data_IF_305427367374
#
_entry.id   IF_305427367374
#
_cell.length_a   1.000
_cell.length_b   1.000
_cell.length_c   1.000
_cell.angle_alpha   90.00
_cell.angle_beta   90.00
_cell.angle_gamma   90.00
#
_symmetry.space_group_name_H-M   'P 1'
#
loop_
_entity.id
_entity.type
_entity.pdbx_description
1 polymer ?
#
# COMPACT_ATOMS: atom_id res chain seq x y z
N UNK A 1 -23.42 -16.05 1.38
CA UNK A 1 -22.47 -15.26 2.43
C UNK A 1 -22.87 -14.55 3.69
N UNK A 2 -21.89 -14.60 4.36
CA UNK A 2 -22.54 -14.40 5.65
C UNK A 2 -22.53 -13.24 6.23
N UNK A 3 -23.16 -12.54 7.23
CA UNK A 3 -23.31 -11.09 7.36
C UNK A 3 -21.91 -10.71 7.74
N UNK A 4 -21.38 -11.62 8.62
CA UNK A 4 -19.34 -11.65 8.91
C UNK A 4 -18.78 -11.61 7.98
N UNK A 5 -18.87 -12.39 6.80
CA UNK A 5 -18.00 -11.89 5.31
C UNK A 5 -18.13 -11.26 4.97
N UNK A 6 -19.04 -10.74 4.80
CA UNK A 6 -19.88 -9.11 4.25
C UNK A 6 -18.93 -7.87 5.21
N UNK A 7 -19.18 -7.89 6.35
CA UNK A 7 -18.53 -6.97 7.12
C UNK A 7 -16.84 -7.04 7.07
N UNK A 8 -16.16 -8.43 6.90
CA UNK A 8 -14.67 -8.65 6.85
C UNK A 8 -14.58 -8.04 5.16
N UNK A 9 -15.16 -8.14 4.37
CA UNK A 9 -14.68 -7.39 3.20
C UNK A 9 -14.77 -5.82 3.07
N UNK A 10 -15.65 -5.65 3.57
CA UNK A 10 -16.17 -3.99 4.08
C UNK A 10 -15.24 -3.80 4.50
N UNK A 11 -14.17 -4.27 5.45
CA UNK A 11 -13.22 -4.18 6.45
C UNK A 11 -11.77 -3.93 5.48
N UNK A 12 -11.77 -4.95 4.59
CA UNK A 12 -10.84 -5.11 4.11
C UNK A 12 -10.72 -4.29 2.77
N UNK A 13 -11.85 -3.73 2.38
CA UNK A 13 -12.19 -2.42 1.70
C UNK A 13 -11.59 -1.53 1.84
N UNK A 14 -12.06 -0.53 2.98
CA UNK A 14 -11.51 0.15 4.00
C UNK A 14 -10.24 0.22 4.18
N UNK A 15 -9.35 -0.55 4.70
CA UNK A 15 -8.03 -0.80 5.15
C UNK A 15 -7.08 -0.46 3.67
N UNK A 16 -7.27 -0.98 2.55
CA UNK A 16 -6.84 -1.12 1.03
C UNK A 16 -5.98 0.14 0.80
N UNK A 17 -7.28 1.37 0.68
CA UNK A 17 -6.57 2.91 0.15
C UNK A 17 -5.33 3.18 1.41
N UNK A 18 -5.77 2.98 2.66
CA UNK A 18 -5.24 3.24 3.96
C UNK A 18 -3.74 2.51 3.42
N UNK A 19 -3.10 1.29 3.40
CA UNK A 19 -2.12 0.64 3.07
C UNK A 19 -1.38 0.99 1.87
N UNK A 20 -2.20 1.18 0.63
CA UNK A 20 -2.08 2.09 -0.50
C UNK A 20 -0.83 3.37 -0.16
N UNK A 21 -1.60 4.52 1.03
CA UNK A 21 -0.89 5.70 1.36
C UNK A 21 0.39 5.17 1.90
N UNK A 22 0.12 4.48 2.61
CA UNK A 22 1.64 3.90 3.90
C UNK A 22 2.86 3.43 2.85
N UNK A 23 2.05 2.60 1.52
CA UNK A 23 3.45 2.38 0.50
C UNK A 23 4.19 3.42 -0.38
N UNK A 24 2.83 4.79 -0.61
CA UNK A 24 3.33 5.70 -1.21
C UNK A 24 4.14 6.61 0.01
N UNK A 25 4.14 7.01 0.80
CA UNK A 25 4.93 7.61 2.12
C UNK A 25 6.03 6.87 2.17
N UNK A 26 5.89 5.60 2.29
CA UNK A 26 7.21 5.05 2.67
C UNK A 26 8.43 5.06 1.35
N UNK A 27 7.43 4.81 0.12
CA UNK A 27 8.58 5.27 -1.26
C UNK A 27 8.86 6.64 -1.30
N UNK A 28 8.39 7.63 -0.66
CA UNK A 28 8.94 9.06 -0.97
C UNK A 28 9.72 9.39 0.27
N UNK A 29 9.84 8.52 1.36
CA UNK A 29 10.25 8.57 2.65
C UNK A 29 11.78 7.81 1.73
N UNK A 30 12.07 6.87 1.83
CA UNK A 30 13.06 6.08 0.49
C UNK A 30 13.53 7.21 -0.31
N UNK A 31 12.68 7.65 -1.20
CA UNK A 31 13.40 9.13 -1.89
C UNK A 31 14.27 9.76 -1.48
N UNK A 32 13.80 10.25 -0.62
CA UNK A 32 14.40 11.15 0.16
C UNK A 32 15.73 10.98 0.71
N UNK A 33 15.72 10.15 1.68
CA UNK A 33 16.62 9.23 2.19
C UNK A 33 18.26 9.13 0.71
N UNK A 34 17.44 8.55 -0.08
CA UNK A 34 18.68 8.15 -1.26
C UNK A 34 18.98 9.95 -1.61
N UNK A 35 17.94 10.91 -1.95
CA UNK A 35 18.67 12.13 -2.70
C UNK A 35 19.91 12.80 -1.20
N UNK A 36 19.52 12.36 -0.18
CA UNK A 36 20.79 12.77 0.66
C UNK A 36 21.96 11.77 0.48
N UNK A 37 22.01 10.96 0.16
CA UNK A 37 23.52 9.93 0.06
C UNK A 37 23.64 10.09 -1.08
N UNK A 38 22.92 10.83 -2.21
CA UNK A 38 23.59 11.35 -3.22
C UNK A 38 24.44 13.40 -3.38
N UNK A 39 23.30 13.76 -2.30
CA UNK A 39 24.01 15.02 -2.34
C UNK A 39 25.12 15.63 -0.95
N UNK A 40 25.49 14.23 -0.22
CA UNK A 40 26.49 14.06 0.82
C UNK A 40 27.79 14.51 0.56
N UNK A 41 28.03 14.59 -0.95
CA UNK A 41 30.01 14.26 -1.16
C UNK A 41 30.27 15.74 -1.28
N UNK A 42 31.04 15.90 -0.58
CA UNK A 42 32.18 15.31 0.24
C UNK A 42 31.92 15.41 2.11
N UNK A 43 30.74 16.44 2.56
CA UNK A 43 30.85 17.35 3.56
C UNK A 43 30.35 16.56 4.95
N UNK A 44 29.75 15.04 4.63
CA UNK A 44 29.41 14.55 5.61
C UNK A 44 28.75 13.34 5.55
N UNK A 45 29.88 12.25 5.57
CA UNK A 45 30.03 11.10 5.54
C UNK A 45 29.45 10.17 6.72
N UNK A 46 28.87 10.77 7.89
CA UNK A 46 28.05 10.15 8.86
C UNK A 46 26.82 10.33 8.36
N UNK A 47 26.40 11.12 7.70
CA UNK A 47 25.23 11.80 7.63
C UNK A 47 24.68 10.82 6.25
N UNK A 48 25.59 10.46 5.25
CA UNK A 48 25.58 9.45 4.24
C UNK A 48 24.75 8.16 4.53
N UNK A 49 25.99 8.11 5.81
CA UNK A 49 25.74 6.48 6.51
C UNK A 49 24.89 6.10 7.03
N UNK A 50 24.29 7.61 8.09
CA UNK A 50 22.83 7.21 8.97
C UNK A 50 21.65 7.27 7.75
N UNK A 51 21.58 8.07 6.84
CA UNK A 51 20.53 7.97 5.65
C UNK A 51 20.75 6.69 4.52
N UNK A 52 21.56 6.14 4.70
CA UNK A 52 21.43 4.67 3.43
C UNK A 52 20.91 3.72 5.17
N UNK A 53 21.23 3.71 6.03
CA UNK A 53 20.34 2.84 6.84
C UNK A 53 19.08 2.86 7.25
N UNK A 54 18.71 4.42 7.31
CA UNK A 54 17.13 4.69 7.52
C UNK A 54 16.74 4.12 5.81
N UNK A 55 17.20 4.30 4.86
CA UNK A 55 16.91 3.95 3.78
C UNK A 55 16.27 2.38 3.55
N UNK A 56 17.41 1.75 4.48
CA UNK A 56 17.24 0.36 4.42
C UNK A 56 16.47 -0.21 5.16
N UNK A 57 16.01 0.24 6.38
CA UNK A 57 15.30 0.22 7.37
C UNK A 57 13.19 0.36 6.40
N UNK A 58 13.48 1.39 6.25
CA UNK A 58 12.14 1.59 5.13
C UNK A 58 12.04 0.96 4.08
N UNK A 59 12.87 0.57 3.17
CA UNK A 59 12.80 -0.84 2.80
C UNK A 59 11.93 -2.03 3.14
N UNK A 60 12.68 -2.45 4.25
CA UNK A 60 11.64 -3.80 4.83
C UNK A 60 10.61 -3.30 5.27
N UNK A 61 9.76 -2.28 5.97
CA UNK A 61 8.48 -1.70 6.04
C UNK A 61 8.17 -1.44 4.72
N UNK A 62 8.46 -1.43 4.03
CA UNK A 62 7.36 -0.85 2.49
C UNK A 62 7.39 -2.38 2.04
N UNK A 63 8.85 -3.47 2.31
CA UNK A 63 7.98 -5.07 1.88
C UNK A 63 7.11 -5.52 2.35
N UNK A 64 7.12 -5.55 3.89
CA UNK A 64 5.75 -5.78 5.02
C UNK A 64 4.66 -5.02 4.48
N UNK A 65 4.43 -3.91 4.07
CA UNK A 65 3.03 -3.44 3.63
C UNK A 65 2.92 -4.10 2.53
N UNK A 66 3.98 -3.76 1.47
CA UNK A 66 3.13 -5.08 0.30
C UNK A 66 3.15 -6.25 0.67
N UNK A 67 3.63 -7.33 1.18
CA UNK A 67 2.78 -8.13 1.87
C UNK A 67 1.73 -8.65 2.72
N UNK A 68 1.11 -7.44 3.27
CA UNK A 68 -0.40 -7.10 4.36
C UNK A 68 -1.02 -6.94 3.04
N UNK A 69 -0.50 -6.19 1.64
CA UNK A 69 -1.64 -5.79 0.70
C UNK A 69 -2.27 -6.99 0.35
N UNK A 70 -1.00 -7.70 0.03
CA UNK A 70 -0.93 -8.89 -0.80
C UNK A 70 -2.04 -10.05 -0.20
N UNK A 71 -1.33 -10.57 1.04
CA UNK A 71 -2.00 -11.71 2.33
C UNK A 71 -4.14 -11.09 2.20
N UNK A 72 -4.12 -9.31 2.08
CA UNK A 72 -5.26 -8.95 1.80
C UNK A 72 -6.44 -9.16 0.96
N UNK A 73 -5.47 -8.99 -0.46
CA UNK A 73 -6.61 -9.35 -1.05
C UNK A 73 -6.31 -10.59 -1.91
N UNK A 74 -5.35 -11.57 -1.22
CA UNK A 74 -5.74 -13.20 -1.28
C UNK A 74 -6.84 -13.23 -0.83
N UNK A 75 -7.13 -12.98 0.64
CA UNK A 75 -7.97 -13.79 1.69
C UNK A 75 -9.50 -12.93 0.99
N UNK A 76 -9.07 -11.52 0.91
CA UNK A 76 -10.65 -10.80 0.04
C UNK A 76 -10.88 -10.20 -1.55
N UNK A 77 -10.95 -11.48 -2.15
CA UNK A 77 -10.38 -10.68 -3.58
C UNK A 77 -11.70 -9.81 -3.95
N UNK A 78 -12.81 -9.82 -3.70
CA UNK A 78 -13.85 -9.28 -3.69
C UNK A 78 -13.08 -7.75 -3.23
N UNK A 79 -12.42 -7.37 -2.81
CA UNK A 79 -11.88 -5.89 -2.03
C UNK A 79 -11.08 -4.76 -2.74
N UNK A 80 -11.02 -5.89 -3.55
CA UNK A 80 -10.54 -4.92 -5.13
C UNK A 80 -11.40 -4.08 -5.88
N UNK A 81 -12.67 -4.23 -5.64
CA UNK A 81 -13.42 -3.91 -6.58
C UNK A 81 -14.53 -2.97 -5.40
N UNK A 82 -14.80 -2.34 -6.54
CA UNK A 82 -16.42 -1.36 -5.71
C UNK A 82 -17.21 -2.45 -5.41
N UNK A 83 -18.17 -1.79 -4.58
CA UNK A 83 -19.33 -2.57 -4.10
C UNK A 83 -20.45 -2.66 -6.03
N UNK A 84 -20.48 -1.47 -6.81
CA UNK A 84 -20.80 -1.07 -7.59
C UNK A 84 -20.27 -1.71 -8.95
N UNK A 85 -19.39 -2.32 -9.06
CA UNK A 85 -18.31 -3.58 -10.30
C UNK A 85 -19.08 -4.67 -10.34
N UNK A 86 -19.98 -5.35 -9.69
CA UNK A 86 -20.62 -6.43 -9.44
C UNK A 86 -22.56 -6.59 -9.42
N UNK A 87 -22.80 -5.44 -9.89
CA UNK A 87 -24.20 -5.47 -10.11
C UNK A 87 -24.09 -4.85 -11.70
N UNK A 88 -22.88 -4.68 -12.35
CA UNK A 88 -23.00 -4.39 -13.95
C UNK A 88 -22.61 -6.10 -14.65
N UNK A 89 -22.08 -6.99 -13.44
CA UNK A 89 -22.04 -8.22 -14.06
C UNK A 89 -23.01 -9.36 -14.25
N UNK A 90 -24.13 -8.64 -13.41
CA UNK A 90 -25.60 -9.70 -13.74
C UNK A 90 -26.41 -9.35 -14.02
N UNK A 91 -26.22 -8.22 -15.17
CA UNK A 91 -27.23 -8.22 -16.66
C UNK A 91 -28.71 -7.57 -16.13
N UNK A 92 -28.77 -6.61 -15.47
CA UNK A 92 -29.86 -5.82 -15.70
C UNK A 92 -29.75 -4.85 -16.58
N UNK A 93 -30.49 -4.43 -17.41
CA UNK A 93 -30.59 -3.19 -18.02
C UNK A 93 -31.04 -2.57 -17.80
N UNK A 94 -30.18 -1.10 -18.06
CA UNK A 94 -30.54 0.26 -17.90
C UNK A 94 -31.61 0.34 -18.80
N UNK A 95 -33.12 0.33 -18.11
CA UNK A 95 -33.88 1.17 -18.54
C UNK A 95 -34.21 2.80 -18.39
N UNK A 96 -33.95 3.51 -19.66
CA UNK A 96 -33.86 4.73 -19.94
C UNK A 96 -34.87 5.72 -19.08
#
# INVERSE_FOLDING_TARGET
MSAVDESDIAQARAFLPLLNSEIDELSERIESALRLVRGARPVAPAAASAARTDAAALRKDLHRVHRLVEQLIRRFPTAKFPADHWAVADGLPLQR
#
